data_IF_683831037852
#
_entry.id   IF_683831037852
#
_cell.length_a   1.000
_cell.length_b   1.000
_cell.length_c   1.000
_cell.angle_alpha   90.00
_cell.angle_beta   90.00
_cell.angle_gamma   90.00
#
_symmetry.space_group_name_H-M   'P 1'
#
loop_
_entity.id
_entity.type
_entity.pdbx_description
1 polymer ?
#
# COMPACT_ATOMS: atom_id res chain seq x y z
N UNK A 1 -50.56 3.25 52.60
CA UNK A 1 -49.27 3.75 52.14
C UNK A 1 -48.47 3.13 52.32
N UNK A 2 -48.11 2.49 51.03
CA UNK A 2 -46.91 1.90 50.77
C UNK A 2 -45.42 2.68 50.50
N UNK A 3 -44.36 2.47 51.38
CA UNK A 3 -43.52 3.22 51.19
C UNK A 3 -42.77 2.16 50.40
N UNK A 4 -42.18 3.10 49.21
CA UNK A 4 -41.09 2.75 48.09
C UNK A 4 -39.71 3.16 48.63
N UNK A 5 -39.17 1.68 48.87
CA UNK A 5 -37.92 1.75 49.80
C UNK A 5 -37.11 2.17 48.34
N UNK A 6 -36.33 3.35 48.26
CA UNK A 6 -35.60 3.75 47.20
C UNK A 6 -34.09 3.19 47.12
N UNK A 7 -33.86 2.33 47.09
CA UNK A 7 -32.11 1.55 46.89
C UNK A 7 -31.21 2.65 46.95
N UNK A 8 -30.09 3.08 46.77
CA UNK A 8 -29.35 4.02 46.70
C UNK A 8 -28.94 3.35 45.22
N UNK A 9 -28.05 3.90 44.71
CA UNK A 9 -27.56 3.36 43.37
C UNK A 9 -26.14 2.99 43.85
N UNK A 10 -25.44 2.26 43.53
CA UNK A 10 -24.48 1.36 43.69
C UNK A 10 -23.31 2.53 43.34
N UNK A 11 -22.62 3.18 44.19
CA UNK A 11 -21.19 3.86 43.93
C UNK A 11 -20.45 3.32 42.89
N UNK A 12 -19.87 3.16 42.09
CA UNK A 12 -19.18 2.03 41.48
C UNK A 12 -17.55 2.97 41.20
N UNK A 13 -16.67 2.32 41.72
CA UNK A 13 -15.28 2.76 42.06
C UNK A 13 -14.76 2.99 40.57
N UNK A 14 -14.30 4.00 40.52
CA UNK A 14 -12.92 4.28 39.27
C UNK A 14 -12.96 5.58 38.05
N UNK A 15 -11.40 5.87 37.81
CA UNK A 15 -11.32 6.86 37.60
C UNK A 15 -12.99 8.03 36.58
N UNK A 16 -13.16 8.83 37.20
CA UNK A 16 -13.67 9.96 37.32
C UNK A 16 -15.99 9.91 36.26
N UNK A 17 -16.44 9.92 36.93
CA UNK A 17 -17.66 10.51 36.32
C UNK A 17 -17.98 10.80 35.17
N UNK A 18 -17.68 10.38 34.16
CA UNK A 18 -18.11 10.08 32.85
C UNK A 18 -18.30 9.18 31.92
N UNK A 19 -19.32 8.03 32.17
CA UNK A 19 -19.26 6.59 31.75
C UNK A 19 -20.02 6.73 30.52
N UNK A 20 -21.16 8.20 30.19
CA UNK A 20 -21.75 7.97 29.55
C UNK A 20 -21.27 7.80 27.99
N UNK A 21 -20.15 8.05 27.67
CA UNK A 21 -19.26 8.28 26.44
C UNK A 21 -18.51 7.76 25.80
N UNK A 22 -17.85 6.56 26.65
CA UNK A 22 -16.72 5.30 26.19
C UNK A 22 -17.44 4.47 25.52
N UNK A 23 -16.89 4.73 24.15
CA UNK A 23 -16.87 3.08 23.58
C UNK A 23 -16.74 1.86 23.86
N UNK A 24 -17.49 0.95 24.03
CA UNK A 24 -17.09 -0.34 23.98
C UNK A 24 -16.66 -0.62 22.88
N UNK A 25 -15.43 -1.71 23.42
CA UNK A 25 -14.64 -2.57 22.35
C UNK A 25 -15.28 -3.15 21.20
N UNK A 26 -16.94 -3.45 21.32
CA UNK A 26 -17.31 -3.67 20.00
C UNK A 26 -18.16 -2.52 19.49
N UNK A 27 -18.17 -1.67 19.69
CA UNK A 27 -17.91 -0.35 18.90
C UNK A 27 -16.86 0.01 18.28
N UNK A 28 -15.56 0.30 19.08
CA UNK A 28 -14.60 0.49 18.33
C UNK A 28 -14.39 -0.87 17.12
N UNK A 29 -14.32 -1.66 17.40
CA UNK A 29 -14.56 -3.17 16.66
C UNK A 29 -15.39 -2.79 15.14
N UNK A 30 -16.83 -2.74 15.42
CA UNK A 30 -17.48 -2.42 14.38
C UNK A 30 -17.26 -0.64 13.44
N UNK A 31 -16.61 0.47 14.12
CA UNK A 31 -16.15 1.33 13.42
C UNK A 31 -14.76 1.16 12.46
N UNK A 32 -14.01 0.03 12.92
CA UNK A 32 -12.98 -0.36 12.01
C UNK A 32 -13.51 -1.24 11.00
N UNK A 33 -13.96 -2.08 11.29
CA UNK A 33 -15.07 -2.57 10.08
C UNK A 33 -15.62 -1.88 9.25
N UNK A 34 -16.23 -0.81 9.72
CA UNK A 34 -16.82 -0.05 8.61
C UNK A 34 -15.63 0.70 7.46
N UNK A 35 -14.81 0.83 8.42
CA UNK A 35 -13.82 1.82 7.12
C UNK A 35 -12.60 0.49 6.52
N UNK A 36 -12.87 -0.53 7.17
CA UNK A 36 -12.66 -1.57 5.95
C UNK A 36 -13.83 -1.78 4.80
N UNK A 37 -15.10 -2.06 5.22
CA UNK A 37 -15.98 -2.17 4.17
C UNK A 37 -15.87 -0.90 3.09
N UNK A 38 -15.92 0.19 3.31
CA UNK A 38 -15.51 1.61 2.72
C UNK A 38 -14.36 1.50 1.60
N UNK A 39 -13.18 0.72 2.27
CA UNK A 39 -11.93 0.58 1.76
C UNK A 39 -12.17 -0.36 0.58
N UNK A 40 -12.57 -1.48 0.87
CA UNK A 40 -12.94 -2.81 0.11
C UNK A 40 -14.08 -2.62 -1.43
N UNK A 41 -15.53 -1.66 -0.47
CA UNK A 41 -16.38 -1.64 -1.26
C UNK A 41 -16.39 -0.46 -2.07
N UNK A 42 -15.70 0.96 -1.57
CA UNK A 42 -15.92 2.07 -2.25
C UNK A 42 -14.14 2.59 -3.01
N UNK A 43 -13.72 2.62 -1.46
CA UNK A 43 -12.24 3.05 -2.26
C UNK A 43 -11.15 2.43 -3.50
N UNK A 44 -11.15 3.13 -4.34
CA UNK A 44 -10.05 2.46 -4.99
C UNK A 44 -8.57 2.81 -5.22
N UNK A 45 -7.98 1.23 -5.07
CA UNK A 45 -5.78 1.60 -4.72
C UNK A 45 -5.49 2.26 -6.19
N UNK A 46 -4.63 3.03 -5.56
CA UNK A 46 -3.91 4.22 -6.35
C UNK A 46 -4.61 5.48 -6.70
N UNK A 47 -5.65 5.33 -5.95
CA UNK A 47 -6.33 6.52 -6.24
C UNK A 47 -6.87 7.18 -5.30
N UNK A 48 -7.29 6.30 -4.25
CA UNK A 48 -7.87 6.68 -3.32
C UNK A 48 -6.86 6.12 -1.85
N UNK A 49 -6.06 5.26 -1.86
CA UNK A 49 -5.10 4.96 -1.24
C UNK A 49 -4.21 4.23 -2.09
N UNK A 50 -2.74 4.05 -1.75
CA UNK A 50 -1.49 3.73 -2.75
C UNK A 50 -0.60 2.94 -1.46
N UNK A 51 0.34 2.09 -2.11
CA UNK A 51 1.23 1.69 -1.47
C UNK A 51 2.64 2.20 -2.02
N UNK A 52 3.57 2.74 -0.98
CA UNK A 52 4.74 3.33 -1.52
C UNK A 52 5.91 2.31 -1.26
N UNK A 53 6.27 2.47 -2.30
CA UNK A 53 7.74 1.04 -2.24
C UNK A 53 8.55 1.43 -0.96
N UNK A 54 8.86 0.44 0.47
CA UNK A 54 9.76 0.23 1.02
C UNK A 54 8.46 0.32 2.49
N UNK A 55 7.01 0.56 2.30
CA UNK A 55 6.06 0.80 3.18
C UNK A 55 5.55 -0.30 3.27
N UNK A 56 4.75 -1.16 4.69
CA UNK A 56 4.22 -2.45 4.49
C UNK A 56 2.81 -1.60 4.60
N UNK A 57 2.17 -0.75 5.13
CA UNK A 57 0.79 0.06 5.13
C UNK A 57 0.30 0.96 3.99
N UNK A 58 -0.48 0.63 3.39
CA UNK A 58 -0.86 1.66 2.44
C UNK A 58 -1.21 2.96 2.85
N UNK A 59 -0.82 4.28 1.84
CA UNK A 59 -0.82 5.27 2.37
C UNK A 59 -2.16 5.81 2.07
N UNK A 60 -2.89 6.92 2.81
CA UNK A 60 -4.12 7.78 2.46
C UNK A 60 -4.07 8.53 1.81
N UNK A 61 -4.29 8.73 0.74
CA UNK A 61 -4.80 9.80 -0.32
C UNK A 61 -5.58 10.67 -0.24
N UNK A 62 -5.62 12.07 -0.52
CA UNK A 62 -6.74 13.07 -0.15
C UNK A 62 -8.21 12.62 -0.73
N UNK A 63 -8.43 11.92 -1.68
CA UNK A 63 -9.76 11.37 -2.30
C UNK A 63 -10.16 10.31 -0.87
N UNK A 64 -9.26 9.58 -0.99
CA UNK A 64 -9.71 8.60 0.54
C UNK A 64 -9.87 9.29 1.71
N UNK A 65 -9.15 9.95 1.89
CA UNK A 65 -9.29 10.71 3.21
C UNK A 65 -11.07 11.49 3.38
N UNK A 66 -11.38 12.04 1.91
CA UNK A 66 -12.94 12.53 1.50
C UNK A 66 -14.00 12.08 1.87
N UNK A 67 -13.21 10.11 1.04
CA UNK A 67 -14.55 9.14 1.37
C UNK A 67 -14.76 8.90 2.91
N UNK A 68 -13.51 9.25 3.41
CA UNK A 68 -13.96 8.30 4.97
C UNK A 68 -14.70 9.71 5.60
N UNK A 69 -14.34 11.03 5.62
CA UNK A 69 -14.88 12.23 5.95
C UNK A 69 -16.46 12.16 6.08
N UNK A 70 -16.60 11.52 4.73
CA UNK A 70 -18.20 11.49 3.95
C UNK A 70 -18.72 10.39 4.79
N UNK A 71 -18.21 9.32 5.03
CA UNK A 71 -18.69 8.18 5.38
C UNK A 71 -19.24 8.29 6.82
N UNK A 72 -18.49 9.07 7.51
CA UNK A 72 -18.62 9.47 8.80
C UNK A 72 -19.02 10.83 9.09
N UNK A 73 -19.63 11.27 8.35
CA UNK A 73 -20.23 12.18 8.68
C UNK A 73 -19.48 13.75 9.24
N UNK A 74 -17.98 13.63 9.01
CA UNK A 74 -17.07 14.70 9.80
C UNK A 74 -16.76 15.65 8.64
N UNK A 75 -17.25 16.89 8.98
CA UNK A 75 -17.16 18.45 8.77
C UNK A 75 -15.79 18.66 9.08
N UNK A 76 -14.49 19.41 8.15
CA UNK A 76 -13.46 19.87 8.12
C UNK A 76 -13.88 21.52 8.36
N UNK A 77 -12.97 22.09 9.60
CA UNK A 77 -12.75 23.10 9.92
C UNK A 77 -11.33 23.32 9.97
N UNK A 78 -10.61 24.21 9.36
CA UNK A 78 -9.54 25.11 9.06
C UNK A 78 -9.12 25.60 10.19
N UNK A 79 -7.90 26.01 10.96
CA UNK A 79 -7.23 26.91 11.43
C UNK A 79 -6.00 27.00 10.91
N UNK A 80 -5.86 28.35 10.62
CA UNK A 80 -4.53 28.42 9.15
C UNK A 80 -3.70 29.49 10.34
N UNK A 81 -2.61 28.98 10.44
CA UNK A 81 -1.29 29.82 11.43
C UNK A 81 -0.45 30.25 9.64
N UNK A 82 -0.37 31.75 9.46
CA UNK A 82 0.46 32.09 8.70
C UNK A 82 2.03 32.63 9.23
N UNK A 83 3.02 31.51 8.89
CA UNK A 83 4.00 31.80 9.39
C UNK A 83 5.10 31.51 8.67
N UNK A 84 4.79 32.69 7.58
CA UNK A 84 5.58 32.88 6.16
C UNK A 84 6.55 34.16 7.04
N UNK A 85 7.77 34.51 6.37
CA UNK A 85 8.88 35.20 6.55
C UNK A 85 9.58 35.41 5.14
N UNK A 86 10.24 36.96 4.81
CA UNK A 86 10.55 37.58 3.85
C UNK A 86 11.61 35.84 2.86
N UNK A 87 10.94 35.51 1.69
CA UNK A 87 11.72 34.54 1.24
C UNK A 87 11.28 33.12 0.98
N UNK A 88 10.10 33.13 2.62
CA UNK A 88 9.92 31.45 2.56
C UNK A 88 8.07 31.53 3.13
N UNK A 89 7.91 31.02 2.07
CA UNK A 89 6.40 30.66 2.09
C UNK A 89 6.16 29.46 3.36
N UNK A 90 5.07 29.50 4.88
CA UNK A 90 5.18 28.66 5.66
C UNK A 90 3.69 28.62 6.43
N UNK A 91 3.24 27.67 5.96
CA UNK A 91 1.80 27.97 6.47
C UNK A 91 1.37 26.67 8.04
N UNK A 92 1.27 26.67 9.08
CA UNK A 92 0.40 25.52 9.72
C UNK A 92 -1.17 25.60 9.41
N UNK A 93 -1.61 24.24 9.60
CA UNK A 93 -2.49 24.49 9.75
C UNK A 93 -3.56 23.36 10.41
N UNK A 94 -4.09 23.86 11.71
CA UNK A 94 -4.95 22.63 12.27
C UNK A 94 -6.25 22.13 11.72
N UNK A 95 -6.77 21.26 11.70
CA UNK A 95 -7.93 20.64 10.84
C UNK A 95 -8.81 20.37 12.07
N UNK A 96 -10.06 20.62 12.47
CA UNK A 96 -10.51 20.16 13.45
C UNK A 96 -11.91 19.74 12.41
N UNK A 97 -11.87 17.98 13.14
CA UNK A 97 -13.39 17.44 12.20
C UNK A 97 -14.24 17.21 13.25
N UNK A 98 -15.38 18.13 12.68
CA UNK A 98 -16.84 18.47 13.45
C UNK A 98 -17.95 17.21 13.23
N UNK A 99 -18.85 16.34 13.74
CA UNK A 99 -19.76 15.68 13.49
C UNK A 99 -20.86 16.84 12.65
N UNK A 100 -21.28 16.61 11.58
CA UNK A 100 -21.82 17.25 10.96
C UNK A 100 -23.17 17.76 11.10
N UNK A 101 -24.08 16.67 11.93
CA UNK A 101 -25.52 16.96 12.52
C UNK A 101 -25.32 17.65 14.18
N UNK A 102 -24.59 17.17 14.73
CA UNK A 102 -24.16 17.74 16.42
C UNK A 102 -23.30 18.58 16.08
N UNK A 103 -22.08 19.07 15.31
CA UNK A 103 -21.35 20.40 16.26
C UNK A 103 -20.07 19.79 16.79
N UNK A 104 -20.28 18.53 17.32
CA UNK A 104 -19.19 18.43 18.20
C UNK A 104 -17.68 17.87 17.73
N UNK A 105 -17.08 18.11 18.09
CA UNK A 105 -15.63 18.05 17.78
C UNK A 105 -15.12 17.09 18.09
N UNK A 106 -14.90 15.85 17.47
CA UNK A 106 -14.33 14.46 17.61
C UNK A 106 -13.07 14.83 17.38
N UNK A 107 -11.95 15.65 16.87
CA UNK A 107 -10.51 15.14 16.83
C UNK A 107 -10.10 16.63 16.21
N UNK A 108 -8.83 16.40 16.05
CA UNK A 108 -8.31 17.56 15.00
C UNK A 108 -6.62 16.65 14.57
N UNK A 109 -6.54 17.26 13.33
CA UNK A 109 -4.92 17.18 12.96
C UNK A 109 -4.21 18.44 12.40
N UNK A 110 -2.76 18.17 12.65
CA UNK A 110 -2.27 18.93 12.43
C UNK A 110 -1.34 19.12 11.01
N UNK A 111 -0.91 19.89 10.12
CA UNK A 111 -0.06 19.44 9.35
C UNK A 111 0.56 21.06 8.74
N UNK A 112 1.76 20.90 8.44
CA UNK A 112 2.81 22.27 8.44
C UNK A 112 3.05 21.38 7.02
N UNK A 113 3.69 23.08 6.58
CA UNK A 113 4.18 22.95 4.61
C UNK A 113 5.35 23.99 4.67
N UNK A 114 5.80 23.78 3.73
CA UNK A 114 7.03 25.04 3.81
C UNK A 114 7.57 25.30 1.90
N UNK A 115 7.92 26.26 1.75
CA UNK A 115 8.26 26.55 0.65
C UNK A 115 10.03 26.13 0.37
N UNK A 116 10.28 25.97 1.83
CA UNK A 116 11.94 25.61 1.94
C UNK A 116 12.14 24.18 1.73
N UNK A 117 10.91 23.05 2.05
CA UNK A 117 11.02 21.61 1.70
C UNK A 117 11.71 21.76 -0.11
N UNK A 118 12.75 20.97 0.59
CA UNK A 118 13.75 20.46 -0.95
C UNK A 118 12.65 20.15 -2.21
N UNK A 119 11.75 19.54 -2.54
CA UNK A 119 10.59 19.40 -3.06
C UNK A 119 10.45 21.05 -3.91
N UNK A 120 10.05 21.86 -2.98
CA UNK A 120 9.66 22.83 -3.49
C UNK A 120 10.43 24.14 -3.46
N UNK A 121 11.57 23.73 -2.85
CA UNK A 121 12.76 24.61 -2.92
C UNK A 121 13.50 25.18 -3.92
N UNK A 122 13.63 23.61 -4.69
CA UNK A 122 14.51 23.46 -5.56
C UNK A 122 13.62 23.02 -6.95
N UNK A 123 13.96 23.99 -8.40
CA UNK A 123 13.18 23.09 -9.85
C UNK A 123 14.50 22.97 -10.54
N UNK A 124 14.20 21.53 -11.18
CA UNK A 124 14.97 21.72 -12.37
C UNK A 124 15.39 23.47 -13.21
N UNK A 125 16.39 23.14 -13.92
CA UNK A 125 16.77 24.19 -15.11
C UNK A 125 16.49 23.72 -15.77
N UNK A 126 15.93 25.23 -16.69
CA UNK A 126 14.95 24.79 -18.20
C UNK A 126 15.97 24.87 -19.40
N UNK A 127 17.26 25.72 -19.50
CA UNK A 127 18.43 25.85 -20.07
C UNK A 127 19.48 26.37 -19.47
N UNK A 128 20.63 26.49 -20.23
CA UNK A 128 21.95 26.53 -19.84
C UNK A 128 22.48 28.01 -19.67
N UNK A 129 21.74 28.68 -20.37
CA UNK A 129 21.69 30.28 -20.31
C UNK A 129 21.18 30.61 -19.52
N UNK A 130 19.85 29.99 -18.21
CA UNK A 130 19.37 30.43 -17.42
C UNK A 130 20.11 29.79 -16.18
N UNK A 131 21.18 28.95 -15.80
CA UNK A 131 21.77 28.72 -15.02
C UNK A 131 22.95 29.04 -14.68
N UNK A 132 23.65 29.98 -15.86
CA UNK A 132 24.68 31.08 -15.99
C UNK A 132 24.46 31.93 -15.66
N UNK A 133 22.93 32.67 -16.02
CA UNK A 133 22.80 33.81 -15.75
C UNK A 133 22.15 34.03 -14.14
N UNK A 134 21.86 33.09 -13.59
CA UNK A 134 21.09 32.66 -12.08
C UNK A 134 22.61 32.68 -11.04
N UNK A 135 22.86 33.65 -10.09
CA UNK A 135 23.41 33.82 -9.02
C UNK A 135 23.71 32.08 -8.33
N UNK A 136 24.79 32.58 -7.73
CA UNK A 136 25.63 31.23 -7.37
C UNK A 136 25.12 30.64 -5.94
N UNK A 137 24.90 31.51 -5.65
CA UNK A 137 23.76 31.25 -4.09
C UNK A 137 22.21 31.01 -4.23
N UNK A 138 22.06 31.09 -5.52
CA UNK A 138 20.99 30.05 -6.14
C UNK A 138 20.34 29.02 -6.72
N UNK A 139 21.97 28.45 -6.95
CA UNK A 139 21.97 27.48 -8.04
C UNK A 139 22.47 26.44 -7.23
N UNK A 140 22.36 24.93 -7.40
CA UNK A 140 22.94 23.59 -7.11
C UNK A 140 22.66 22.69 -7.73
N UNK A 141 23.58 21.43 -7.77
CA UNK A 141 24.01 20.66 -8.01
C UNK A 141 23.34 19.53 -7.13
N UNK A 142 22.65 18.49 -7.47
CA UNK A 142 21.79 17.81 -6.89
C UNK A 142 22.49 16.07 -7.18
N UNK A 143 23.30 15.64 -6.35
CA UNK A 143 23.51 14.51 -6.79
C UNK A 143 23.00 13.03 -6.11
N UNK A 144 22.67 11.89 -7.19
CA UNK A 144 21.82 10.68 -6.97
C UNK A 144 22.36 9.78 -6.94
N UNK A 145 22.23 8.89 -5.94
CA UNK A 145 22.66 7.66 -5.56
C UNK A 145 23.24 6.94 -6.75
N UNK A 146 22.62 7.06 -8.25
CA UNK A 146 23.27 6.52 -9.12
C UNK A 146 24.35 6.88 -9.76
N UNK A 147 25.17 8.18 -8.94
CA UNK A 147 26.11 8.95 -9.55
C UNK A 147 25.55 9.78 -10.68
N UNK A 148 24.64 10.15 -10.79
CA UNK A 148 24.09 11.07 -12.30
C UNK A 148 23.80 12.64 -10.96
N UNK A 149 24.07 13.30 -12.05
CA UNK A 149 23.62 14.95 -11.30
C UNK A 149 22.73 15.71 -12.33
N UNK A 150 21.73 16.26 -11.28
CA UNK A 150 20.92 17.58 -11.91
C UNK A 150 21.33 18.67 -11.26
N UNK A 151 21.41 19.82 -12.28
CA UNK A 151 21.94 21.36 -11.96
C UNK A 151 19.86 21.88 -11.86
N UNK A 152 20.12 22.82 -10.77
CA UNK A 152 18.52 22.92 -10.45
C UNK A 152 18.74 24.14 -9.26
N UNK A 153 17.83 25.54 -9.43
CA UNK A 153 18.10 26.62 -9.21
C UNK A 153 16.42 26.87 -8.29
N UNK A 154 16.62 27.91 -7.45
CA UNK A 154 15.94 28.36 -6.12
C UNK A 154 14.28 28.92 -7.09
N UNK A 155 13.05 28.17 -6.33
CA UNK A 155 12.21 28.72 -7.41
C UNK A 155 11.33 29.96 -6.68
N UNK A 156 10.89 30.77 -7.11
CA UNK A 156 10.56 31.74 -6.20
C UNK A 156 9.14 31.47 -4.97
N UNK A 157 9.33 31.81 -4.18
CA UNK A 157 8.42 30.98 -2.78
C UNK A 157 7.24 32.11 -3.33
N UNK A 158 6.73 33.35 -3.44
CA UNK A 158 5.77 33.48 -3.93
C UNK A 158 4.75 32.63 -4.54
N UNK A 159 5.48 32.48 -6.06
CA UNK A 159 4.58 31.48 -6.81
C UNK A 159 4.20 30.10 -5.95
N UNK A 160 4.75 29.92 -5.17
CA UNK A 160 4.44 28.55 -4.19
C UNK A 160 3.67 28.52 -3.06
N UNK A 161 3.79 30.00 -2.76
CA UNK A 161 2.42 30.26 -1.33
C UNK A 161 1.19 29.46 -1.81
N UNK A 162 0.36 29.50 -2.35
CA UNK A 162 -0.94 28.98 -2.72
C UNK A 162 -0.71 26.99 -2.67
N UNK A 163 0.27 27.14 -3.18
CA UNK A 163 0.50 24.90 -3.02
C UNK A 163 0.96 24.68 -1.70
N UNK A 164 1.81 25.79 -0.89
CA UNK A 164 1.84 25.19 0.11
C UNK A 164 1.18 25.51 1.32
N UNK A 165 0.35 26.21 1.07
CA UNK A 165 -1.25 26.84 1.94
C UNK A 165 -1.68 25.09 1.49
N UNK A 166 -1.71 24.91 0.54
CA UNK A 166 -3.04 23.81 0.18
C UNK A 166 -2.68 22.35 0.56
N UNK A 167 -1.07 22.56 0.88
CA UNK A 167 -0.24 21.06 1.26
C UNK A 167 -0.14 20.66 2.10
N UNK A 168 -0.23 22.41 3.15
CA UNK A 168 -0.93 22.09 4.30
C UNK A 168 -2.09 21.88 5.39
N UNK A 169 -2.76 22.33 4.55
CA UNK A 169 -4.33 21.83 4.80
C UNK A 169 -4.65 20.13 4.14
N UNK A 170 -4.29 19.68 3.02
CA UNK A 170 -4.23 18.41 2.69
C UNK A 170 -3.65 17.51 3.97
N UNK A 171 -2.22 17.63 4.45
CA UNK A 171 -1.74 16.79 5.63
C UNK A 171 -2.61 17.28 6.74
N UNK A 172 -3.22 18.19 7.19
CA UNK A 172 -3.88 18.50 8.25
C UNK A 172 -5.33 17.60 8.16
N UNK A 173 -5.97 17.97 7.12
CA UNK A 173 -7.16 16.99 7.03
C UNK A 173 -6.87 15.50 7.20
N UNK A 174 -5.58 14.66 6.25
CA UNK A 174 -5.45 13.26 6.15
C UNK A 174 -5.38 12.64 7.89
N UNK A 175 -4.49 13.98 8.79
CA UNK A 175 -4.38 13.83 9.93
C UNK A 175 -5.33 13.49 10.69
N UNK A 176 -6.44 14.34 10.10
CA UNK A 176 -7.07 14.44 10.99
C UNK A 176 -8.11 13.58 11.35
N UNK A 177 -8.47 12.84 9.53
CA UNK A 177 -9.30 11.54 8.86
C UNK A 177 -8.89 10.21 9.71
N UNK A 178 -7.37 10.23 10.21
CA UNK A 178 -6.97 9.10 10.76
C UNK A 178 -7.22 9.27 12.17
N UNK A 179 -6.89 10.01 12.89
CA UNK A 179 -7.53 10.49 14.27
C UNK A 179 -8.37 10.32 14.49
N UNK A 180 -9.52 11.02 13.52
CA UNK A 180 -11.00 10.59 14.64
C UNK A 180 -11.61 9.57 14.14
N UNK A 181 -11.21 8.66 12.84
CA UNK A 181 -11.92 7.19 12.00
C UNK A 181 -11.52 6.04 12.80
N UNK A 182 -9.61 6.45 13.31
CA UNK A 182 -8.99 5.80 14.22
C UNK A 182 -8.22 4.72 12.58
N UNK A 183 -8.76 5.05 11.29
CA UNK A 183 -7.42 4.37 10.61
C UNK A 183 -6.31 3.93 10.59
N UNK A 184 -5.46 4.76 11.60
CA UNK A 184 -3.93 4.59 11.59
C UNK A 184 -2.89 3.09 11.78
N UNK A 185 -4.28 1.93 12.04
CA UNK A 185 -3.86 0.60 12.06
C UNK A 185 -4.01 0.40 10.04
N UNK A 186 -4.19 0.85 9.26
CA UNK A 186 -5.02 0.04 8.29
C UNK A 186 -3.91 1.59 6.90
N UNK A 187 -3.75 2.60 7.35
CA UNK A 187 -3.61 3.10 6.31
C UNK A 187 -1.98 4.17 7.09
N UNK A 188 -1.16 4.87 6.77
CA UNK A 188 -0.29 5.18 6.89
C UNK A 188 -0.52 6.71 6.00
N UNK A 189 0.77 7.85 7.40
CA UNK A 189 0.43 9.21 6.49
C UNK A 189 0.80 9.82 5.66
N UNK A 190 1.11 10.56 4.42
CA UNK A 190 1.88 11.51 4.30
C UNK A 190 3.41 11.03 4.04
N UNK A 191 3.54 10.13 3.57
CA UNK A 191 4.59 9.23 3.15
C UNK A 191 5.03 9.75 2.05
N UNK A 192 3.84 9.77 0.66
CA UNK A 192 4.53 10.32 -0.22
C UNK A 192 5.28 11.47 -1.00
N UNK A 193 4.52 12.19 0.84
CA UNK A 193 5.46 13.10 0.50
C UNK A 193 6.76 13.50 0.68
N UNK A 194 7.45 12.41 1.34
CA UNK A 194 8.09 12.40 2.02
C UNK A 194 9.57 11.92 0.95
N UNK A 195 10.82 12.69 0.62
CA UNK A 195 11.76 12.31 -0.20
C UNK A 195 12.35 11.03 0.08
N UNK A 196 12.53 10.28 -1.09
CA UNK A 196 13.04 8.26 -0.99
C UNK A 196 13.71 8.05 0.38
N UNK A 197 14.69 9.04 0.21
CA UNK A 197 16.24 8.41 1.47
C UNK A 197 15.16 9.09 2.85
N UNK A 198 14.40 10.16 3.46
CA UNK A 198 13.88 9.60 4.35
C UNK A 198 12.20 9.19 4.76
N UNK A 199 12.16 8.38 3.69
CA UNK A 199 10.91 7.54 3.77
C UNK A 199 11.45 6.12 5.13
N UNK A 200 10.62 6.16 6.11
CA UNK A 200 11.16 4.96 6.96
C UNK A 200 11.07 3.67 5.90
N UNK A 201 12.60 3.09 5.94
CA UNK A 201 12.91 1.94 5.66
C UNK A 201 12.04 0.81 6.81
N UNK A 202 11.15 0.27 6.48
CA UNK A 202 10.69 -0.44 7.58
C UNK A 202 11.45 -1.95 7.58
N UNK A 203 12.72 -1.47 8.05
CA UNK A 203 13.63 -2.98 8.32
C UNK A 203 12.89 -4.13 9.09
N UNK A 204 12.36 -5.00 8.66
CA UNK A 204 11.46 -6.38 9.14
C UNK A 204 11.79 -6.38 10.61
N UNK A 205 11.72 -5.24 11.55
CA UNK A 205 11.26 -5.43 12.92
C UNK A 205 10.45 -4.57 13.38
N UNK A 206 9.10 -5.19 13.83
CA UNK A 206 8.60 -6.03 14.90
C UNK A 206 7.08 -6.05 14.96
N UNK A 207 6.59 -6.99 14.61
CA UNK A 207 5.59 -7.41 15.28
C UNK A 207 5.18 -9.03 15.12
N UNK A 208 5.96 -9.81 15.01
CA UNK A 208 5.35 -11.35 15.49
C UNK A 208 4.21 -11.49 15.77
N UNK A 209 3.47 -10.78 15.80
CA UNK A 209 1.88 -11.50 15.44
C UNK A 209 1.94 -12.55 14.72
N UNK A 210 2.38 -13.65 14.91
CA UNK A 210 1.76 -15.36 14.54
C UNK A 210 0.90 -14.71 13.88
N UNK A 211 0.49 -15.22 12.71
CA UNK A 211 -0.79 -15.50 11.96
C UNK A 211 -1.49 -16.72 12.84
N UNK A 212 -2.20 -16.34 13.04
CA UNK A 212 -3.74 -17.71 13.45
C UNK A 212 -3.16 -18.88 12.47
N UNK A 213 -2.75 -19.96 13.22
CA UNK A 213 -2.40 -21.25 12.06
C UNK A 213 -3.89 -20.76 11.19
N UNK A 214 -3.46 -20.52 10.01
CA UNK A 214 -4.60 -20.83 8.70
C UNK A 214 -5.30 -22.53 8.56
N UNK A 215 -6.01 -22.20 8.45
CA UNK A 215 -6.59 -23.81 8.86
C UNK A 215 -5.79 -24.65 7.61
N UNK A 216 -5.05 -25.29 8.40
CA UNK A 216 -4.18 -26.54 7.32
C UNK A 216 -4.69 -27.95 7.40
N UNK A 217 -5.00 -28.44 6.64
CA UNK A 217 -5.23 -29.99 6.48
C UNK A 217 -4.46 -30.58 5.48
N UNK A 218 -3.42 -31.28 6.25
CA UNK A 218 -2.15 -31.80 5.83
C UNK A 218 -3.00 -33.23 4.86
N UNK A 219 -3.65 -33.56 5.48
CA UNK A 219 -4.04 -34.98 4.94
C UNK A 219 -4.95 -34.54 3.52
N UNK A 220 -5.40 -32.95 3.25
CA UNK A 220 -6.12 -32.34 1.78
C UNK A 220 -4.50 -32.45 0.58
N UNK A 221 -3.91 -31.84 1.48
CA UNK A 221 -2.25 -31.62 0.74
C UNK A 221 -1.84 -32.98 0.06
N UNK A 222 -1.86 -33.63 1.57
CA UNK A 222 -1.35 -35.09 0.53
C UNK A 222 -1.87 -35.98 -0.62
N UNK A 223 -3.50 -35.91 -0.52
CA UNK A 223 -4.38 -36.81 -0.98
C UNK A 223 -4.05 -36.11 -2.67
N UNK A 224 -4.23 -34.73 -3.05
CA UNK A 224 -3.73 -34.08 -4.08
C UNK A 224 -1.94 -34.21 -4.56
N UNK A 225 -0.78 -34.12 -3.82
CA UNK A 225 0.47 -34.65 -4.18
C UNK A 225 0.40 -35.53 -4.47
N UNK A 226 -0.62 -36.78 -3.86
CA UNK A 226 -0.39 -37.92 -4.08
C UNK A 226 -0.65 -38.11 -5.53
N UNK A 227 -2.31 -37.79 -5.78
CA UNK A 227 -2.58 -37.48 -7.52
C UNK A 227 -1.92 -37.49 -8.51
N UNK A 228 -0.89 -35.97 -8.23
CA UNK A 228 -0.29 -35.27 -8.45
C UNK A 228 1.00 -36.25 -9.08
N UNK A 229 1.87 -36.98 -8.41
CA UNK A 229 2.70 -37.37 -8.33
C UNK A 229 2.63 -38.91 -9.24
N UNK A 230 1.67 -39.60 -8.94
CA UNK A 230 0.90 -40.79 -9.86
C UNK A 230 0.12 -40.36 -10.82
N UNK A 231 -0.10 -38.85 -11.71
CA UNK A 231 -0.24 -38.83 -13.17
C UNK A 231 0.86 -39.37 -14.14
N UNK A 232 0.15 -40.31 -15.32
CA UNK A 232 1.37 -40.47 -15.98
C UNK A 232 1.61 -40.03 -17.50
N UNK A 233 0.81 -38.90 -17.39
CA UNK A 233 0.40 -38.34 -18.75
C UNK A 233 0.53 -36.65 -18.43
N UNK A 234 0.84 -35.45 -19.28
CA UNK A 234 0.64 -33.95 -19.13
C UNK A 234 -0.98 -33.94 -19.16
N UNK A 235 -1.62 -34.28 -19.61
CA UNK A 235 -2.78 -34.35 -19.63
C UNK A 235 -3.74 -34.37 -18.40
N UNK A 236 -3.61 -36.02 -18.35
CA UNK A 236 -3.98 -36.46 -16.61
C UNK A 236 -3.20 -35.35 -15.25
N UNK A 237 -1.93 -34.98 -15.45
CA UNK A 237 -1.64 -33.88 -14.50
C UNK A 237 -2.54 -32.40 -14.64
N UNK A 238 -2.83 -32.12 -15.84
CA UNK A 238 -3.64 -30.96 -16.25
C UNK A 238 -4.98 -31.07 -15.14
N UNK A 239 -5.44 -31.72 -15.66
CA UNK A 239 -6.71 -32.24 -14.71
C UNK A 239 -6.81 -32.79 -13.67
N UNK A 240 -5.68 -33.17 -12.80
CA UNK A 240 -5.50 -33.18 -11.18
C UNK A 240 -5.17 -31.94 -10.71
N UNK A 241 -4.24 -30.92 -11.74
CA UNK A 241 -4.58 -29.93 -10.98
C UNK A 241 -5.56 -28.91 -11.05
N UNK A 242 -6.00 -28.69 -11.99
CA UNK A 242 -7.28 -28.32 -11.84
C UNK A 242 -8.54 -28.49 -10.90
N UNK A 243 -8.47 -29.77 -10.56
CA UNK A 243 -9.04 -30.67 -9.67
C UNK A 243 -8.78 -29.90 -7.69
N UNK A 244 -7.32 -30.06 -7.53
CA UNK A 244 -6.92 -29.70 -6.84
C UNK A 244 -6.70 -28.49 -6.22
N UNK A 245 -6.49 -27.37 -7.58
CA UNK A 245 -6.78 -26.05 -6.90
C UNK A 245 -8.26 -25.31 -6.60
N UNK A 246 -9.24 -26.06 -7.39
CA UNK A 246 -10.15 -25.90 -6.80
C UNK A 246 -10.81 -26.28 -5.44
N UNK A 247 -10.52 -28.08 -5.07
CA UNK A 247 -10.50 -28.41 -3.50
C UNK A 247 -9.56 -27.20 -2.37
N UNK A 248 -8.07 -27.03 -2.95
CA UNK A 248 -7.89 -26.29 -2.20
C UNK A 248 -8.27 -24.74 -1.51
N UNK A 249 -8.30 -24.50 -2.87
CA UNK A 249 -9.26 -22.84 -2.67
C UNK A 249 -10.38 -22.54 -2.15
N UNK A 250 -11.38 -23.69 -2.22
CA UNK A 250 -12.54 -23.96 -1.17
C UNK A 250 -12.45 -23.83 0.13
N UNK A 251 -11.35 -23.75 0.54
CA UNK A 251 -11.00 -24.36 2.01
C UNK A 251 -10.17 -23.67 2.29
N UNK A 252 -9.07 -22.19 1.03
CA UNK A 252 -8.28 -21.15 1.54
C UNK A 252 -7.05 -21.95 2.38
N UNK A 253 -6.96 -22.70 2.16
CA UNK A 253 -5.21 -23.43 2.34
C UNK A 253 -4.34 -23.18 1.67
N UNK A 254 -3.62 -21.85 1.86
CA UNK A 254 -2.64 -21.03 1.07
C UNK A 254 -1.16 -22.34 1.17
N UNK A 255 -0.94 -23.13 2.40
CA UNK A 255 0.09 -24.00 2.47
C UNK A 255 0.25 -25.12 1.35
N UNK A 256 -1.45 -26.01 2.08
CA UNK A 256 -1.52 -27.00 0.80
C UNK A 256 -1.45 -26.56 -0.41
N UNK A 257 -1.78 -25.18 -0.99
CA UNK A 257 -1.97 -24.88 -2.38
C UNK A 257 -0.33 -24.63 -2.75
N UNK A 258 0.20 -24.39 -2.08
CA UNK A 258 1.93 -24.14 -2.09
C UNK A 258 2.53 -25.66 -1.96
N UNK A 259 2.17 -26.31 -1.60
CA UNK A 259 2.83 -27.74 -1.76
C UNK A 259 2.51 -28.44 -2.82
N UNK A 260 1.20 -28.17 -3.17
CA UNK A 260 0.81 -29.19 -4.45
C UNK A 260 1.14 -28.71 -5.80
N UNK A 261 1.64 -27.02 -5.66
CA UNK A 261 2.02 -26.57 -6.83
C UNK A 261 3.30 -26.96 -7.30
N UNK A 262 4.24 -27.22 -6.24
CA UNK A 262 5.50 -27.76 -6.45
C UNK A 262 5.49 -29.23 -6.85
N UNK A 263 4.60 -29.98 -5.99
CA UNK A 263 4.67 -31.35 -6.55
C UNK A 263 4.08 -31.70 -7.87
N UNK A 264 3.08 -30.52 -8.40
CA UNK A 264 3.03 -30.77 -9.53
C UNK A 264 3.95 -30.14 -11.21
N UNK A 265 4.38 -29.21 -10.22
CA UNK A 265 6.11 -28.90 -11.18
C UNK A 265 7.16 -29.18 -11.42
N UNK A 266 7.21 -30.06 -10.14
CA UNK A 266 8.36 -31.42 -10.03
C UNK A 266 7.92 -32.83 -11.24
N UNK A 267 6.31 -33.26 -11.27
CA UNK A 267 6.07 -34.14 -12.06
C UNK A 267 6.12 -33.21 -13.42
N UNK A 268 5.33 -32.47 -13.34
CA UNK A 268 5.60 -31.84 -15.11
C UNK A 268 7.06 -32.16 -15.54
N UNK A 269 8.30 -31.31 -14.96
CA UNK A 269 9.41 -32.01 -15.37
C UNK A 269 10.21 -33.37 -15.63
N UNK A 270 9.17 -34.18 -15.16
CA UNK A 270 9.48 -35.53 -15.25
C UNK A 270 8.80 -35.73 -16.40
N UNK A 271 8.07 -35.76 -16.67
CA UNK A 271 7.33 -36.51 -17.87
C UNK A 271 7.48 -35.66 -19.07
N UNK A 272 7.98 -34.99 -19.02
CA UNK A 272 8.70 -33.58 -20.05
C UNK A 272 9.89 -34.81 -20.60
N UNK A 273 10.67 -35.13 -19.67
CA UNK A 273 12.24 -35.63 -19.45
C UNK A 273 12.12 -36.95 -20.29
N UNK A 274 10.74 -37.72 -19.84
CA UNK A 274 10.37 -39.14 -20.07
C UNK A 274 10.42 -39.39 -21.42
N UNK A 275 9.27 -38.18 -22.37
CA UNK A 275 9.38 -37.94 -23.72
C UNK A 275 10.09 -37.90 -24.25
N UNK A 276 11.51 -37.34 -24.04
CA UNK A 276 11.78 -37.39 -24.43
C UNK A 276 13.47 -38.86 -25.24
N UNK A 277 12.96 -39.70 -24.23
CA UNK A 277 14.34 -41.10 -24.75
C UNK A 277 13.19 -42.19 -25.20
N UNK A 278 13.13 -42.51 -26.26
CA UNK A 278 13.13 -44.14 -27.17
C UNK A 278 14.82 -44.02 -27.51
N UNK A 279 15.45 -45.14 -26.88
CA UNK A 279 16.48 -45.79 -27.61
C UNK A 279 15.73 -47.31 -28.03
N UNK A 280 16.70 -47.79 -29.40
CA UNK A 280 18.37 -47.87 -29.46
C UNK A 280 18.93 -48.41 -30.95
N UNK A 281 20.01 -47.84 -31.57
CA UNK A 281 20.59 -48.47 -32.13
C UNK A 281 20.35 -48.82 -34.00
N UNK A 282 21.13 -48.41 -35.23
CA UNK A 282 22.43 -48.58 -35.37
C UNK A 282 23.31 -48.61 -36.85
N UNK A 283 24.60 -48.49 -36.18
CA UNK A 283 25.91 -48.18 -36.71
C UNK A 283 26.00 -47.72 -38.22
N UNK A 284 26.90 -47.21 -38.41
CA UNK A 284 28.31 -46.99 -39.50
C UNK A 284 27.99 -45.86 -40.35
N UNK A 285 29.30 -45.08 -40.37
CA UNK A 285 30.45 -44.83 -41.49
C UNK A 285 29.77 -43.64 -42.67
N UNK A 286 30.50 -42.55 -42.65
CA UNK A 286 31.52 -41.91 -43.45
C UNK A 286 30.80 -40.76 -44.34
N UNK A 287 31.48 -40.07 -44.95
CA UNK A 287 31.21 -39.11 -45.97
C UNK A 287 30.61 -37.47 -46.00
N UNK A 288 31.08 -36.86 -45.84
CA UNK A 288 31.66 -35.52 -46.95
C UNK A 288 30.51 -34.61 -46.86
N UNK A 289 31.06 -33.37 -46.99
CA UNK A 289 30.52 -32.21 -47.93
C UNK A 289 29.52 -30.83 -47.54
N UNK A 290 30.52 -30.21 -47.20
CA UNK A 290 30.47 -28.33 -47.43
C UNK A 290 28.56 -27.61 -47.55
N UNK A 291 29.39 -26.34 -46.68
CA UNK A 291 29.05 -25.18 -47.16
C UNK A 291 27.47 -24.33 -47.65
N UNK A 292 27.42 -23.53 -47.15
CA UNK A 292 26.21 -22.27 -48.06
C UNK A 292 25.22 -22.41 -46.78
N UNK A 293 24.84 -21.01 -46.03
CA UNK A 293 24.36 -19.60 -46.41
C UNK A 293 22.93 -19.55 -46.87
N UNK A 294 22.24 -18.95 -46.16
CA UNK A 294 21.34 -18.04 -47.27
C UNK A 294 20.21 -17.91 -46.04
N UNK A 295 20.10 -16.54 -45.93
CA UNK A 295 18.74 -15.85 -46.02
C UNK A 295 17.46 -16.19 -44.88
N UNK A 296 17.20 -15.71 -43.59
CA UNK A 296 16.33 -13.86 -43.86
C UNK A 296 15.19 -14.23 -44.77
N UNK A 297 13.69 -14.16 -44.04
CA UNK A 297 13.09 -13.41 -43.05
C UNK A 297 11.29 -13.89 -43.28
N UNK A 298 11.11 -13.09 -41.90
CA UNK A 298 9.52 -12.78 -42.18
C UNK A 298 8.39 -13.85 -42.11
N UNK A 299 7.39 -14.05 -40.88
CA UNK A 299 6.21 -13.35 -40.88
C UNK A 299 5.28 -12.93 -39.00
N UNK A 300 4.91 -12.21 -38.97
CA UNK A 300 3.78 -11.83 -37.93
C UNK A 300 2.74 -12.05 -39.15
N UNK A 301 1.84 -12.86 -38.11
CA UNK A 301 0.44 -12.96 -38.41
C UNK A 301 0.09 -13.44 -36.96
N UNK A 302 -1.01 -11.93 -36.92
CA UNK A 302 -1.84 -11.96 -35.95
C UNK A 302 -3.05 -12.68 -34.92
N UNK A 303 -3.07 -12.80 -33.70
CA UNK A 303 -4.37 -13.05 -33.21
C UNK A 303 -4.44 -12.32 -31.77
#
# INVERSE_FOLDING_TARGET
MNEIIQMPARESAGLTAAETHRFSAVEIRQRVNLVQEVMHGIMKRETHYGTIPGTQKPTLYKPGAEVLCVTFRVAQEYKIEDLSVQGVARYRVTCVGRHQLTGVALGEGVGECSSSEEKYKWRGVICKAELDATPENLRRKKYYKNGNTADQIRTEPADLANTILKMACKRAMIAMTLNVTAASDIFTQDIEDLPEELRPQESTQTSSQKPAPAPHDPALAAHWIAHANAAATPEALTEVWKAGVSAINEVKDMTSYEAFKVAVGARGVTLKTAEMKPEPTIETAAADDTVADDDVEFEEVSA
#
